data_IF_182840218058
#
_entry.id   IF_182840218058
#
_cell.length_a   1.000
_cell.length_b   1.000
_cell.length_c   1.000
_cell.angle_alpha   90.00
_cell.angle_beta   90.00
_cell.angle_gamma   90.00
#
_symmetry.space_group_name_H-M   'P 1'
#
loop_
_entity.id
_entity.type
_entity.pdbx_description
1 polymer ?
#
# COMPACT_ATOMS: atom_id res chain seq x y z
N UNK A 1 9.89 -10.84 41.05
CA UNK A 1 8.89 -9.76 41.36
C UNK A 1 8.78 -8.41 39.73
N UNK A 2 9.86 -7.75 40.04
CA UNK A 2 9.83 -6.30 39.04
C UNK A 2 9.63 -6.85 37.56
N UNK A 3 10.41 -8.03 36.92
CA UNK A 3 10.58 -7.89 35.44
C UNK A 3 9.18 -8.60 34.68
N UNK A 4 8.34 -9.08 35.59
CA UNK A 4 6.98 -9.80 35.14
C UNK A 4 6.14 -8.74 34.47
N UNK A 5 6.04 -7.60 35.35
CA UNK A 5 5.23 -6.64 35.03
C UNK A 5 6.10 -5.37 33.42
N UNK A 6 7.24 -5.54 33.57
CA UNK A 6 7.65 -4.57 32.97
C UNK A 6 7.53 -5.55 31.24
N UNK A 7 7.88 -6.77 31.15
CA UNK A 7 7.25 -7.59 30.09
C UNK A 7 5.74 -7.30 29.72
N UNK A 8 4.91 -7.43 30.95
CA UNK A 8 3.51 -7.82 30.10
C UNK A 8 3.10 -6.20 29.68
N UNK A 9 3.71 -4.86 30.09
CA UNK A 9 3.43 -3.66 30.07
C UNK A 9 4.09 -3.75 28.32
N UNK A 10 5.48 -4.14 27.85
CA UNK A 10 5.74 -4.35 26.48
C UNK A 10 4.75 -4.96 25.63
N UNK A 11 4.17 -6.44 26.27
CA UNK A 11 3.80 -7.18 25.49
C UNK A 11 2.21 -6.39 25.03
N UNK A 12 1.40 -5.74 26.20
CA UNK A 12 -0.07 -5.13 25.54
C UNK A 12 0.52 -2.93 24.58
N UNK A 13 1.70 -3.23 24.95
CA UNK A 13 1.87 -1.72 23.87
C UNK A 13 2.23 -2.51 22.23
N UNK A 14 3.17 -3.59 22.36
CA UNK A 14 2.98 -4.30 21.27
C UNK A 14 1.94 -4.80 20.33
N UNK A 15 0.93 -5.13 21.46
CA UNK A 15 -0.24 -5.42 20.82
C UNK A 15 -1.33 -4.35 20.14
N UNK A 16 -0.99 -3.12 21.08
CA UNK A 16 -1.61 -1.88 20.54
C UNK A 16 -1.26 -1.54 19.42
N UNK A 17 0.35 -1.82 19.10
CA UNK A 17 1.13 -1.35 17.90
C UNK A 17 0.53 -2.25 16.68
N UNK A 18 0.21 -3.46 16.82
CA UNK A 18 -0.13 -4.66 15.72
C UNK A 18 -1.44 -3.78 15.68
N UNK A 19 -2.44 -3.87 16.47
CA UNK A 19 -3.70 -3.58 16.25
C UNK A 19 -4.02 -2.24 16.03
N UNK A 20 -3.35 -1.13 15.73
CA UNK A 20 -3.18 -0.02 15.19
C UNK A 20 -3.90 0.11 13.99
N UNK A 21 -4.95 0.88 13.68
CA UNK A 21 -5.55 1.24 12.56
C UNK A 21 -6.47 2.53 12.61
N UNK A 22 -7.13 3.13 11.68
CA UNK A 22 -7.56 4.08 11.74
C UNK A 22 -9.23 3.59 11.72
N UNK A 23 -10.06 4.21 12.77
CA UNK A 23 -11.38 3.85 12.57
C UNK A 23 -12.51 4.56 11.17
N UNK A 24 -13.52 4.10 11.76
CA UNK A 24 -15.04 4.74 10.63
C UNK A 24 -15.03 5.97 11.16
N UNK A 25 -15.57 7.08 10.60
CA UNK A 25 -15.91 8.06 11.21
C UNK A 25 -14.32 9.04 12.30
N UNK A 26 -13.05 8.46 11.41
CA UNK A 26 -12.10 9.08 12.40
C UNK A 26 -11.83 10.15 11.46
N UNK A 27 -11.23 11.81 12.43
CA UNK A 27 -11.00 12.98 11.84
C UNK A 27 -9.36 12.57 11.60
N UNK A 28 -8.56 12.90 10.35
CA UNK A 28 -7.11 12.77 10.49
C UNK A 28 -6.43 13.35 11.31
N UNK A 29 -6.80 14.37 11.92
CA UNK A 29 -6.35 14.87 12.89
C UNK A 29 -6.40 13.92 14.52
N UNK A 30 -7.73 12.99 15.09
CA UNK A 30 -7.67 11.94 15.93
C UNK A 30 -6.31 11.17 15.21
N UNK A 31 -6.64 10.69 14.59
CA UNK A 31 -5.64 9.01 13.87
C UNK A 31 -4.39 9.85 14.27
N UNK A 32 -3.28 11.04 13.77
CA UNK A 32 -2.56 11.50 13.72
C UNK A 32 -1.89 11.94 15.50
N UNK A 33 -2.76 12.07 16.66
CA UNK A 33 -2.55 12.73 17.65
C UNK A 33 -2.54 11.05 18.25
N UNK A 34 -3.48 10.04 18.08
CA UNK A 34 -3.32 8.63 18.66
C UNK A 34 -1.96 8.25 18.37
N UNK A 35 -1.52 7.95 17.31
CA UNK A 35 -0.22 7.64 16.54
C UNK A 35 0.62 8.23 17.15
N UNK A 36 0.92 9.16 17.50
CA UNK A 36 1.98 10.45 18.15
C UNK A 36 2.13 9.71 19.53
N UNK A 37 0.96 9.16 20.19
CA UNK A 37 1.22 9.02 21.45
C UNK A 37 1.26 7.64 21.36
N UNK A 38 0.86 6.77 20.53
CA UNK A 38 1.78 5.07 20.76
C UNK A 38 3.25 5.67 20.34
N UNK A 39 3.66 6.12 19.24
CA UNK A 39 4.77 6.38 19.31
C UNK A 39 5.86 6.58 20.01
N UNK A 40 4.97 7.96 21.04
CA UNK A 40 5.90 7.95 22.00
C UNK A 40 6.20 7.71 23.27
N UNK A 41 5.28 6.12 23.68
CA UNK A 41 5.10 5.61 24.54
C UNK A 41 6.03 4.48 24.27
N UNK A 42 6.06 3.84 22.99
CA UNK A 42 7.40 2.83 22.55
C UNK A 42 8.48 3.62 22.31
N UNK A 43 8.92 4.48 22.11
CA UNK A 43 10.07 5.26 22.44
C UNK A 43 10.52 5.44 23.88
N UNK A 44 9.46 5.82 24.76
CA UNK A 44 9.91 5.50 26.27
C UNK A 44 10.21 4.61 26.93
N UNK A 45 9.81 3.30 26.46
CA UNK A 45 9.39 1.67 26.65
C UNK A 45 10.83 1.48 25.91
N UNK A 46 11.95 1.83 25.16
CA UNK A 46 12.62 1.32 24.24
C UNK A 46 12.56 0.57 23.81
N UNK A 47 11.75 0.51 23.12
CA UNK A 47 11.04 -0.62 22.04
C UNK A 47 10.41 0.61 20.84
N UNK A 48 10.73 1.26 20.17
CA UNK A 48 10.37 2.08 18.78
C UNK A 48 10.87 1.54 17.42
N UNK A 49 10.05 1.16 16.56
CA UNK A 49 10.41 0.78 15.42
C UNK A 49 11.18 1.83 14.46
N UNK A 50 12.06 1.37 13.81
CA UNK A 50 12.85 2.22 12.49
C UNK A 50 11.80 3.28 12.28
N UNK A 51 12.20 4.21 11.75
CA UNK A 51 11.64 5.49 11.11
C UNK A 51 10.45 5.12 9.66
N UNK A 52 11.33 4.39 8.98
CA UNK A 52 10.34 3.41 7.91
C UNK A 52 9.65 2.53 8.15
N UNK A 53 9.79 1.61 9.56
CA UNK A 53 8.83 0.87 9.40
C UNK A 53 7.40 1.35 10.03
N UNK A 54 7.66 2.93 10.86
CA UNK A 54 6.86 3.75 11.28
C UNK A 54 6.18 4.44 10.78
N UNK A 55 6.69 4.84 9.58
CA UNK A 55 6.04 6.08 8.62
C UNK A 55 5.35 5.40 7.73
N UNK A 56 5.87 3.60 7.24
CA UNK A 56 4.74 2.86 6.45
C UNK A 56 3.36 2.38 7.27
N UNK A 57 3.52 1.98 8.76
CA UNK A 57 2.49 1.99 10.02
C UNK A 57 1.76 2.73 9.55
N UNK A 58 1.88 4.09 9.75
CA UNK A 58 1.05 5.35 9.55
C UNK A 58 -0.04 5.88 8.17
N UNK A 59 0.79 5.38 7.27
CA UNK A 59 0.52 5.37 6.17
C UNK A 59 -0.83 3.75 5.70
N UNK A 60 -0.27 2.93 5.84
CA UNK A 60 -0.85 1.62 5.45
C UNK A 60 -1.94 1.43 6.27
N UNK A 61 -2.35 1.88 7.74
CA UNK A 61 -3.45 1.62 8.12
C UNK A 61 -4.35 3.05 8.04
N UNK A 62 -4.51 3.51 7.35
CA UNK A 62 -5.75 4.36 7.33
C UNK A 62 -6.55 3.93 6.41
N UNK A 63 -7.64 4.56 6.28
CA UNK A 63 -8.55 3.78 5.75
C UNK A 63 -8.94 3.75 4.15
N UNK A 64 -9.80 3.05 3.86
CA UNK A 64 -9.38 2.30 2.05
C UNK A 64 -9.58 3.71 0.98
N UNK A 65 -10.25 4.90 1.90
CA UNK A 65 -10.64 6.29 1.15
C UNK A 65 -9.35 6.93 1.04
N UNK A 66 -8.31 6.71 1.72
CA UNK A 66 -6.85 7.62 1.98
C UNK A 66 -5.75 6.63 0.81
N UNK A 67 -6.10 6.02 -0.05
CA UNK A 67 -5.39 4.61 -0.85
C UNK A 67 -4.97 5.86 -1.82
N UNK A 68 -5.34 6.32 -2.74
CA UNK A 68 -4.84 7.06 -3.56
C UNK A 68 -3.79 8.09 -3.34
N UNK A 69 -4.05 8.92 -1.84
CA UNK A 69 -2.94 10.11 -1.17
C UNK A 69 -2.05 9.22 -0.52
N UNK A 70 -2.24 7.79 -0.17
CA UNK A 70 -0.84 6.56 0.08
C UNK A 70 -0.31 6.39 -0.54
N UNK A 71 -0.64 5.76 -2.20
CA UNK A 71 0.38 5.97 -3.08
C UNK A 71 1.24 6.83 -3.68
N UNK A 72 0.61 8.70 -3.57
CA UNK A 72 1.33 9.76 -4.12
C UNK A 72 2.66 9.84 -3.08
N UNK A 73 2.06 9.48 -1.60
CA UNK A 73 3.10 9.54 -0.79
C UNK A 73 4.51 8.70 -0.39
N UNK A 74 4.22 7.73 -0.84
CA UNK A 74 5.17 6.97 -1.52
C UNK A 74 5.93 6.58 -2.27
N UNK A 75 5.65 7.34 -3.55
CA UNK A 75 6.17 8.01 -4.91
C UNK A 75 7.30 8.96 -4.76
N UNK A 76 6.71 10.19 -3.81
CA UNK A 76 7.19 11.17 -4.01
C UNK A 76 7.81 11.83 -2.58
N UNK A 77 7.88 10.97 -2.00
CA UNK A 77 8.48 10.93 -0.40
C UNK A 77 9.27 10.46 -0.01
N UNK A 78 10.28 10.83 0.27
CA UNK A 78 11.40 9.76 1.10
C UNK A 78 10.89 9.53 3.06
N UNK A 79 11.04 8.30 2.74
CA UNK A 79 9.94 7.42 3.81
C UNK A 79 11.16 7.27 4.58
N UNK A 80 11.93 7.32 4.39
CA UNK A 80 13.27 7.17 5.55
C UNK A 80 14.04 8.70 6.58
N UNK A 81 13.17 10.02 5.82
CA UNK A 81 13.86 10.76 6.11
C UNK A 81 12.30 11.42 6.80
N UNK A 82 11.41 11.79 5.80
CA UNK A 82 9.91 12.31 6.35
C UNK A 82 9.67 12.23 7.77
N UNK A 83 9.31 12.96 8.53
CA UNK A 83 8.55 13.41 9.82
C UNK A 83 7.49 13.14 9.62
N UNK A 84 6.62 12.70 10.52
CA UNK A 84 4.67 12.80 10.79
C UNK A 84 4.03 13.68 10.75
N UNK A 85 4.51 14.95 10.80
CA UNK A 85 4.25 16.20 10.81
C UNK A 85 4.10 16.61 9.19
N UNK A 86 4.97 15.94 8.60
CA UNK A 86 5.25 16.17 6.75
C UNK A 86 4.16 15.34 6.32
N UNK A 87 4.23 14.25 6.75
CA UNK A 87 3.38 13.44 6.32
C UNK A 87 1.89 13.56 6.48
N UNK A 88 1.83 14.30 7.65
CA UNK A 88 -0.13 14.92 8.34
C UNK A 88 -0.30 15.69 7.76
N UNK A 89 0.51 16.96 7.30
CA UNK A 89 0.19 18.04 6.66
C UNK A 89 -0.42 17.60 4.87
N UNK A 90 0.28 17.00 4.58
CA UNK A 90 0.03 16.41 2.76
C UNK A 90 -1.72 15.79 3.27
N UNK A 91 -1.59 14.73 4.21
CA UNK A 91 -3.15 14.15 4.36
C UNK A 91 -4.53 15.00 4.37
N UNK A 92 -3.69 16.17 5.55
CA UNK A 92 -4.36 17.31 6.09
C UNK A 92 -5.16 18.25 4.76
N UNK A 93 -3.41 18.29 3.81
CA UNK A 93 -4.69 19.51 2.88
C UNK A 93 -5.33 18.24 1.89
N UNK A 94 -5.39 17.26 1.74
CA UNK A 94 -6.18 16.39 1.09
C UNK A 94 -7.54 16.16 1.56
N UNK A 95 -7.42 16.72 2.69
CA UNK A 95 -8.89 15.85 3.52
C UNK A 95 -9.92 16.17 2.92
N UNK A 96 -10.75 16.87 2.25
CA UNK A 96 -11.56 17.62 0.98
C UNK A 96 -12.01 16.40 0.17
N UNK A 97 -10.94 16.03 -0.93
CA UNK A 97 -11.02 15.02 -1.59
C UNK A 97 -11.52 13.47 -1.05
N UNK A 98 -10.97 13.38 0.11
CA UNK A 98 -11.39 12.24 0.94
C UNK A 98 -12.57 12.38 1.45
N UNK A 99 -13.41 13.18 2.22
CA UNK A 99 -14.74 13.38 2.42
C UNK A 99 -15.62 13.49 1.38
N UNK A 100 -15.60 13.47 0.58
CA UNK A 100 -16.31 13.63 -0.92
C UNK A 100 -16.38 12.23 -1.14
N UNK A 101 -15.11 11.55 -1.11
CA UNK A 101 -14.87 9.77 -1.51
C UNK A 101 -16.04 9.24 -0.72
N UNK A 102 -15.73 9.85 1.04
CA UNK A 102 -16.63 9.00 1.88
C UNK A 102 -17.75 9.40 1.85
N UNK A 103 -18.29 10.37 1.26
CA UNK A 103 -19.76 10.78 0.78
C UNK A 103 -20.38 10.10 0.02
N UNK A 104 -19.48 9.69 -1.37
CA UNK A 104 -19.77 8.76 -2.44
C UNK A 104 -20.19 7.64 -2.15
N UNK A 105 -19.21 7.31 -1.48
CA UNK A 105 -18.96 5.41 -0.91
C UNK A 105 -20.39 5.39 0.01
N UNK A 106 -21.00 6.42 0.99
CA UNK A 106 -22.28 6.34 1.84
C UNK A 106 -23.21 6.57 1.08
N UNK A 107 -23.08 6.93 0.16
CA UNK A 107 -24.32 7.36 -1.10
C UNK A 107 -24.55 6.00 -2.15
N UNK A 108 -23.44 5.36 -2.40
CA UNK A 108 -23.36 4.19 -2.99
C UNK A 108 -24.09 2.64 -2.26
N UNK A 109 -23.23 2.70 -0.96
CA UNK A 109 -24.30 1.85 -0.01
C UNK A 109 -25.78 1.82 0.40
N UNK A 110 -26.46 3.07 0.27
CA UNK A 110 -27.63 3.31 0.11
C UNK A 110 -28.66 2.80 -0.76
N UNK A 111 -27.55 2.71 -2.14
CA UNK A 111 -28.65 1.77 -2.97
C UNK A 111 -28.72 0.48 -2.86
N UNK A 112 -29.83 0.19 -2.61
CA UNK A 112 -30.26 -1.51 -2.54
C UNK A 112 -29.47 -2.70 -3.76
N UNK A 113 -29.62 -2.07 -4.70
CA UNK A 113 -28.93 -2.88 -5.80
C UNK A 113 -27.21 -2.94 -5.42
N UNK A 114 -26.58 -1.91 -5.24
CA UNK A 114 -25.47 -2.02 -4.50
C UNK A 114 -24.66 -2.60 -3.29
N UNK A 115 -25.86 -2.72 -2.40
CA UNK A 115 -25.73 -3.53 -1.37
C UNK A 115 -25.03 -5.13 -1.60
N UNK A 116 -25.93 -5.02 -2.77
CA UNK A 116 -25.52 -6.92 -2.94
C UNK A 116 -24.80 -7.11 -3.11
N UNK A 117 -24.29 -5.90 -4.09
CA UNK A 117 -22.75 -6.42 -5.02
C UNK A 117 -21.73 -5.92 -4.08
N UNK A 118 -21.67 -5.49 -2.82
CA UNK A 118 -20.38 -5.51 -2.25
C UNK A 118 -20.91 -6.43 -0.33
N UNK A 119 -21.96 -7.24 -0.66
CA UNK A 119 -22.16 -8.37 0.25
C UNK A 119 -20.91 -9.45 -0.49
N UNK A 120 -19.63 -9.34 0.01
CA UNK A 120 -19.07 -10.74 -0.10
C UNK A 120 -19.97 -12.21 0.62
N UNK A 121 -20.36 -12.56 -0.03
CA UNK A 121 -21.24 -13.59 0.49
C UNK A 121 -20.86 -15.01 -0.12
N UNK A 122 -20.29 -15.76 0.90
CA UNK A 122 -19.45 -16.64 0.92
C UNK A 122 -19.84 -17.99 0.22
N UNK A 123 -21.38 -17.86 -0.19
CA UNK A 123 -21.92 -19.18 -1.17
C UNK A 123 -21.92 -18.75 -2.41
N UNK A 124 -21.39 -17.42 -3.07
CA UNK A 124 -21.25 -17.57 -4.57
C UNK A 124 -19.98 -18.17 -5.21
N UNK A 125 -20.69 -18.99 -5.69
CA UNK A 125 -19.94 -19.90 -6.66
C UNK A 125 -19.66 -18.93 -8.44
N UNK A 126 -18.25 -18.79 -7.91
CA UNK A 126 -18.00 -17.95 -9.50
C UNK A 126 -18.16 -18.84 -10.65
N UNK A 127 -18.91 -18.30 -11.27
CA UNK A 127 -19.36 -19.04 -12.34
C UNK A 127 -18.06 -18.79 -13.46
N UNK A 128 -17.94 -20.13 -14.66
CA UNK A 128 -16.48 -20.35 -14.97
C UNK A 128 -15.96 -18.80 -15.83
N UNK A 129 -15.46 -18.17 -15.52
CA UNK A 129 -14.96 -16.74 -16.11
C UNK A 129 -14.60 -17.41 -17.26
N UNK A 130 -15.13 -17.62 -18.89
CA UNK A 130 -13.79 -17.34 -19.82
C UNK A 130 -14.07 -16.29 -20.22
N UNK A 131 -12.55 -15.67 -19.51
CA UNK A 131 -11.66 -14.35 -19.79
C UNK A 131 -10.82 -15.41 -20.71
N UNK A 132 -10.67 -15.06 -22.00
CA UNK A 132 -9.74 -15.09 -23.25
C UNK A 132 -8.96 -13.98 -22.91
N UNK A 133 -7.69 -14.31 -21.96
CA UNK A 133 -6.77 -13.15 -22.00
C UNK A 133 -6.64 -12.61 -23.34
N UNK A 134 -6.51 -11.34 -23.89
CA UNK A 134 -6.12 -10.61 -24.62
C UNK A 134 -4.42 -10.29 -24.83
N UNK A 135 -3.35 -10.83 -23.61
CA UNK A 135 -2.23 -10.67 -23.71
C UNK A 135 -1.75 -11.95 -23.91
N UNK A 136 -0.77 -11.88 -25.21
CA UNK A 136 -0.22 -13.01 -26.13
C UNK A 136 -0.45 -13.23 -27.66
N UNK A 137 -0.52 -12.57 -28.34
CA UNK A 137 -0.71 -12.85 -29.81
C UNK A 137 0.52 -12.17 -30.60
N UNK A 138 1.55 -11.81 -30.01
CA UNK A 138 2.48 -11.10 -30.57
C UNK A 138 3.88 -12.06 -30.54
N UNK A 139 3.86 -12.81 -30.60
CA UNK A 139 5.48 -13.76 -30.62
C UNK A 139 5.70 -15.05 -31.47
N UNK A 140 4.18 -14.83 -32.54
CA UNK A 140 5.02 -15.87 -33.10
C UNK A 140 5.01 -15.75 -35.18
N UNK A 141 5.01 -14.87 -35.33
CA UNK A 141 5.70 -14.38 -36.65
C UNK A 141 6.64 -13.91 -36.69
N UNK A 142 7.84 -14.85 -36.62
CA UNK A 142 8.84 -14.53 -37.56
C UNK A 142 9.18 -15.49 -38.15
N UNK A 143 9.50 -15.36 -39.59
CA UNK A 143 9.50 -16.32 -40.65
C UNK A 143 11.15 -16.80 -40.31
N UNK A 144 11.19 -18.19 -39.96
CA UNK A 144 12.82 -19.19 -39.83
C UNK A 144 13.70 -18.46 -41.18
N UNK A 145 14.74 -17.75 -41.02
CA UNK A 145 15.78 -17.62 -41.93
C UNK A 145 16.37 -19.39 -42.27
N UNK A 146 16.28 -19.32 -43.63
CA UNK A 146 17.18 -20.86 -44.15
C UNK A 146 19.16 -20.88 -43.41
N UNK A 147 18.88 -22.27 -42.94
CA UNK A 147 20.73 -22.32 -42.94
C UNK A 147 21.64 -22.55 -43.65
N UNK A 148 21.54 -22.05 -45.17
CA UNK A 148 21.97 -22.38 -46.05
C UNK A 148 23.24 -21.22 -46.99
N UNK A 149 23.68 -20.38 -45.93
CA UNK A 149 24.30 -19.28 -47.12
C UNK A 149 24.84 -18.70 -45.77
N UNK A 150 25.87 -19.75 -44.78
CA UNK A 150 26.43 -19.62 -43.77
C UNK A 150 28.09 -19.66 -44.95
N UNK A 151 28.66 -19.16 -45.82
CA UNK A 151 29.96 -18.84 -46.32
C UNK A 151 30.58 -17.92 -45.91
N UNK A 152 31.40 -17.99 -44.82
CA UNK A 152 32.90 -17.21 -44.34
C UNK A 152 32.73 -16.72 -43.05
N UNK A 153 33.49 -16.78 -41.89
CA UNK A 153 33.59 -16.74 -40.86
C UNK A 153 35.04 -15.75 -40.77
N UNK A 154 35.02 -14.11 -41.31
CA UNK A 154 35.84 -13.22 -40.86
C UNK A 154 35.72 -11.97 -40.28
N UNK A 155 34.30 -11.61 -40.51
CA UNK A 155 33.77 -10.00 -40.13
C UNK A 155 33.70 -9.99 -39.19
N UNK A 156 33.68 -10.94 -38.51
CA UNK A 156 33.27 -9.86 -36.89
C UNK A 156 34.19 -9.48 -35.44
N UNK A 157 35.66 -9.05 -36.06
CA UNK A 157 36.16 -8.64 -35.26
C UNK A 157 37.15 -7.75 -35.29
N UNK A 158 36.66 -6.66 -35.90
CA UNK A 158 37.14 -5.54 -36.04
C UNK A 158 35.98 -3.97 -36.22
N UNK A 159 35.46 -3.64 -34.97
CA UNK A 159 34.75 -2.51 -34.25
C UNK A 159 35.11 -1.86 -33.43
N UNK A 160 36.37 -2.56 -32.34
CA UNK A 160 36.69 -1.77 -31.43
C UNK A 160 38.26 -1.33 -32.16
N UNK A 161 38.07 -0.12 -32.53
CA UNK A 161 38.63 0.99 -32.89
C UNK A 161 38.30 2.62 -34.13
N UNK A 162 37.38 3.25 -33.28
CA UNK A 162 37.05 4.48 -33.49
C UNK A 162 36.89 4.75 -31.95
#
# INVERSE_FOLDING_TARGET
GSDIGIQEKKAKLFNEWERFTSNEGELIECYYHRFLKLMNDLKRNKHYPEKIASNLKFLNNLLPEWSQHVTIVHQTKDLHTADYTQLYNFLKYNQKEVDELKAERLSKIQDPLALMANSNNPYVFPAPHQDQSSFNQNYLQQPMTNPEDITNPTTAMNMALA
#
